data_IF_426294984365
#
_entry.id   IF_426294984365
#
_cell.length_a   1.000
_cell.length_b   1.000
_cell.length_c   1.000
_cell.angle_alpha   90.00
_cell.angle_beta   90.00
_cell.angle_gamma   90.00
#
_symmetry.space_group_name_H-M   'P 1'
#
loop_
_entity.id
_entity.type
_entity.pdbx_description
1 polymer ?
#
# COMPACT_ATOMS: atom_id res chain seq x y z
N UNK A 1 -7.70 -0.12 -30.28
CA UNK A 1 -7.74 0.15 -28.84
C UNK A 1 -7.04 -0.17 -28.03
N UNK A 2 -6.22 0.62 -27.10
CA UNK A 2 -5.32 0.60 -25.66
C UNK A 2 -6.16 -0.05 -24.63
N UNK A 3 -5.66 -1.73 -24.01
CA UNK A 3 -6.23 -2.02 -22.93
C UNK A 3 -6.14 -0.88 -22.21
N UNK A 4 -6.93 -0.63 -21.33
CA UNK A 4 -7.18 0.51 -20.26
C UNK A 4 -6.18 -0.24 -19.16
N UNK A 5 -7.27 -1.85 -18.81
CA UNK A 5 -6.45 -2.07 -17.71
C UNK A 5 -5.04 -2.00 -17.67
N UNK A 6 -4.17 -2.67 -18.55
CA UNK A 6 -2.90 -2.90 -18.90
C UNK A 6 -2.42 -1.55 -18.53
N UNK A 7 -2.91 -0.39 -19.16
CA UNK A 7 -2.26 1.01 -18.95
C UNK A 7 -2.02 1.65 -17.51
N UNK A 8 -3.26 1.30 -17.06
CA UNK A 8 -3.54 1.59 -15.58
C UNK A 8 -2.61 0.67 -14.29
N UNK A 9 -2.07 -0.23 -14.62
CA UNK A 9 -1.44 -1.06 -14.18
C UNK A 9 0.48 -0.93 -14.19
N UNK A 10 0.25 -0.63 -15.75
CA UNK A 10 1.90 -0.04 -16.21
C UNK A 10 2.15 1.39 -15.38
N UNK A 11 1.17 1.97 -14.82
CA UNK A 11 1.14 2.89 -14.44
C UNK A 11 1.55 3.12 -12.78
N UNK A 12 0.61 2.20 -12.31
CA UNK A 12 0.63 1.74 -10.71
C UNK A 12 2.20 1.28 -10.69
N UNK A 13 2.56 0.12 -11.49
CA UNK A 13 4.04 0.15 -11.44
C UNK A 13 4.64 0.63 -11.11
N UNK A 14 4.99 1.60 -12.20
CA UNK A 14 5.82 3.10 -11.80
C UNK A 14 5.71 3.71 -11.10
N UNK A 15 4.61 4.19 -10.56
CA UNK A 15 4.63 4.85 -9.37
C UNK A 15 5.27 3.93 -7.93
N UNK A 16 4.94 2.93 -7.91
CA UNK A 16 5.38 2.00 -7.21
C UNK A 16 6.92 1.80 -6.81
N UNK A 17 7.43 1.81 -8.02
CA UNK A 17 8.79 1.54 -8.59
C UNK A 17 9.44 2.86 -7.98
N UNK A 18 8.84 4.16 -8.45
CA UNK A 18 9.32 5.60 -7.83
C UNK A 18 9.31 5.58 -6.45
N UNK A 19 8.15 5.05 -5.48
CA UNK A 19 8.28 5.01 -4.12
C UNK A 19 9.17 4.25 -3.79
N UNK A 20 9.80 3.05 -4.09
CA UNK A 20 11.19 2.49 -3.54
C UNK A 20 12.16 3.04 -3.88
N UNK A 21 12.35 3.80 -5.20
CA UNK A 21 13.60 4.86 -5.43
C UNK A 21 14.09 5.88 -4.75
N UNK A 22 12.66 6.34 -4.08
CA UNK A 22 12.88 7.48 -3.38
C UNK A 22 14.07 7.50 -2.40
N UNK A 23 13.83 5.72 -1.39
CA UNK A 23 14.99 5.91 -0.06
C UNK A 23 16.33 4.93 -0.76
N UNK A 24 16.17 5.08 -2.15
CA UNK A 24 18.11 4.60 -2.56
C UNK A 24 18.72 5.69 -2.04
N UNK A 25 20.19 5.16 -1.98
CA UNK A 25 21.34 6.23 -1.23
C UNK A 25 20.91 6.59 0.05
N UNK A 26 20.05 7.20 0.26
CA UNK A 26 19.28 7.28 1.45
C UNK A 26 20.03 6.65 2.74
N UNK A 27 20.76 7.39 3.96
CA UNK A 27 20.94 6.75 5.03
C UNK A 27 19.72 6.19 5.87
N UNK A 28 20.03 5.56 6.94
CA UNK A 28 18.51 4.87 7.66
C UNK A 28 18.11 6.06 8.30
N UNK A 29 18.77 7.23 8.90
CA UNK A 29 17.96 8.06 9.17
C UNK A 29 17.24 9.52 8.55
N UNK A 30 17.97 9.41 7.27
CA UNK A 30 17.05 10.03 5.97
C UNK A 30 15.42 9.82 5.49
N UNK A 31 16.05 8.51 5.76
CA UNK A 31 14.60 6.87 5.22
C UNK A 31 13.55 7.66 6.78
N UNK A 32 13.35 7.80 7.92
CA UNK A 32 13.32 7.76 9.15
C UNK A 32 12.82 9.23 9.39
N UNK A 33 13.35 10.49 9.26
CA UNK A 33 13.21 11.91 10.09
C UNK A 33 12.13 12.46 9.24
N UNK A 34 11.36 13.32 10.21
CA UNK A 34 10.07 13.78 9.84
C UNK A 34 10.61 15.04 8.97
N UNK A 35 9.94 15.21 7.66
CA UNK A 35 9.82 16.30 6.57
C UNK A 35 9.03 16.81 6.74
N UNK A 36 7.96 17.32 7.39
CA UNK A 36 6.50 17.90 7.58
C UNK A 36 6.22 18.35 9.25
N UNK A 37 5.45 19.42 9.68
CA UNK A 37 5.26 19.36 11.06
C UNK A 37 4.33 18.13 11.56
N UNK A 38 3.92 17.22 10.90
CA UNK A 38 2.96 15.89 10.91
C UNK A 38 3.20 14.56 11.27
N UNK A 39 5.18 14.62 10.92
CA UNK A 39 5.90 13.56 10.85
C UNK A 39 5.93 12.73 10.16
N UNK A 40 5.26 13.18 8.84
CA UNK A 40 5.52 12.52 7.90
C UNK A 40 7.04 12.24 7.50
N UNK A 41 7.46 10.87 7.28
CA UNK A 41 8.47 10.55 6.21
C UNK A 41 8.81 9.63 5.32
N UNK A 42 9.76 9.44 4.61
CA UNK A 42 9.48 8.90 3.59
C UNK A 42 9.64 6.97 3.33
N UNK A 43 9.91 6.48 4.76
CA UNK A 43 10.07 5.20 5.59
C UNK A 43 8.50 4.95 5.91
N UNK A 44 7.85 6.25 6.14
CA UNK A 44 6.16 5.97 6.75
C UNK A 44 5.72 6.00 5.80
N UNK A 45 5.94 6.44 4.73
CA UNK A 45 4.81 6.67 3.66
C UNK A 45 4.69 4.98 2.12
N UNK A 46 5.91 4.59 2.61
CA UNK A 46 6.31 2.98 2.38
C UNK A 46 5.64 2.34 3.12
N UNK A 47 5.28 2.29 4.19
CA UNK A 47 4.56 1.37 5.54
C UNK A 47 3.11 1.30 5.49
N UNK A 48 2.83 2.74 5.20
CA UNK A 48 1.40 3.13 4.88
C UNK A 48 0.80 2.57 3.73
N UNK A 49 1.55 2.69 2.56
CA UNK A 49 1.21 2.22 1.33
C UNK A 49 1.05 0.71 1.24
N UNK A 50 1.94 0.11 2.29
CA UNK A 50 1.89 -1.68 2.07
C UNK A 50 0.07 -1.84 2.57
N UNK A 51 0.00 -0.98 3.80
CA UNK A 51 -1.23 -1.40 4.33
C UNK A 51 -2.77 -0.67 3.00
N UNK A 52 -2.16 0.17 1.95
CA UNK A 52 -3.44 0.39 0.90
C UNK A 52 -3.49 -0.52 0.11
N UNK A 53 -2.34 -0.88 0.12
CA UNK A 53 -2.08 -2.32 -1.30
C UNK A 53 -3.04 -3.63 -1.07
N UNK A 54 -2.94 -3.73 0.39
CA UNK A 54 -3.63 -4.90 1.00
C UNK A 54 -5.21 -4.73 1.23
N UNK A 55 -5.01 -3.43 1.85
CA UNK A 55 -6.68 -3.36 1.74
C UNK A 55 -7.46 -2.86 0.79
N UNK A 56 -7.18 -1.88 -0.33
CA UNK A 56 -7.56 -1.59 -0.98
C UNK A 56 -7.64 -2.69 -2.69
N UNK A 57 -6.71 -3.60 -2.73
CA UNK A 57 -6.58 -4.41 -3.96
C UNK A 57 -6.55 -5.68 -3.47
N UNK A 58 -6.53 -6.21 -2.14
CA UNK A 58 -6.98 -7.31 -0.88
C UNK A 58 -8.13 -7.74 -0.81
N UNK A 59 -8.21 -7.05 0.33
CA UNK A 59 -9.42 -7.29 1.24
C UNK A 59 -10.85 -6.72 0.57
N UNK A 60 -10.61 -5.55 -0.30
CA UNK A 60 -11.80 -4.63 -0.87
C UNK A 60 -12.40 -5.95 -1.77
N UNK A 61 -11.77 -7.44 -2.29
CA UNK A 61 -11.93 -7.94 -2.90
C UNK A 61 -11.95 -9.49 -2.41
N UNK A 62 -12.35 -9.72 -1.06
CA UNK A 62 -11.98 -10.72 -0.72
C UNK A 62 -10.99 -11.81 -0.12
N UNK A 63 -10.02 -11.43 -0.67
CA UNK A 63 -8.19 -11.73 -0.62
C UNK A 63 -7.63 -11.07 0.54
N UNK A 64 -7.01 -12.33 1.22
CA UNK A 64 -6.67 -11.76 2.79
C UNK A 64 -5.01 -11.84 1.83
N UNK A 65 -4.46 -10.79 2.68
CA UNK A 65 -3.02 -10.64 2.69
C UNK A 65 -2.21 -11.89 3.15
N UNK A 66 -1.27 -11.64 2.79
CA UNK A 66 0.02 -13.11 2.45
C UNK A 66 0.96 -12.84 4.27
N UNK A 67 0.72 -11.51 4.36
CA UNK A 67 1.38 -11.48 5.44
C UNK A 67 0.54 -9.57 6.21
N UNK A 68 -0.07 -10.19 7.76
CA UNK A 68 -0.47 -9.34 8.40
C UNK A 68 -0.04 -8.80 9.54
N UNK A 69 1.15 -7.75 8.72
CA UNK A 69 1.91 -6.97 10.17
C UNK A 69 0.97 -6.17 11.49
N UNK A 70 1.38 -6.29 12.26
CA UNK A 70 0.61 -5.76 13.66
C UNK A 70 0.80 -4.58 13.03
N UNK A 71 0.68 -3.66 12.83
CA UNK A 71 0.44 -2.27 12.40
C UNK A 71 -0.41 -1.68 11.17
N UNK A 72 -0.59 -3.15 10.25
CA UNK A 72 -2.10 -3.13 9.39
C UNK A 72 -3.19 -3.69 10.21
N UNK A 73 -3.56 -2.65 10.58
CA UNK A 73 -5.17 -2.85 11.22
C UNK A 73 -6.52 -2.24 10.68
N UNK A 74 -7.51 -3.15 10.87
CA UNK A 74 -8.78 -2.06 10.26
C UNK A 74 -9.01 -0.91 11.05
N UNK A 75 -8.65 -0.29 11.99
CA UNK A 75 -8.84 0.78 12.89
C UNK A 75 -7.78 2.14 12.10
N UNK A 76 -8.96 2.79 11.51
CA UNK A 76 -8.21 4.05 10.57
C UNK A 76 -7.55 5.30 11.52
N UNK A 77 -8.23 5.21 13.00
CA UNK A 77 -7.83 6.59 13.98
C UNK A 77 -6.50 6.26 14.74
N UNK A 78 -5.57 5.17 14.07
CA UNK A 78 -4.62 4.94 14.57
C UNK A 78 -3.04 5.52 13.21
N UNK A 79 -2.66 6.24 13.18
CA UNK A 79 -1.81 6.47 12.04
C UNK A 79 -0.04 5.86 11.87
N UNK A 80 -0.53 4.48 13.11
CA UNK A 80 0.62 3.82 13.26
C UNK A 80 1.56 3.13 11.97
N UNK A 81 0.99 3.07 11.10
CA UNK A 81 1.63 2.70 9.69
C UNK A 81 2.50 4.03 9.04
N UNK A 82 2.61 5.35 9.45
CA UNK A 82 3.17 6.28 8.89
C UNK A 82 4.48 6.49 9.74
N UNK A 83 4.54 5.95 10.57
CA UNK A 83 6.16 5.69 11.33
C UNK A 83 6.74 4.33 11.27
N UNK A 84 8.00 4.21 10.82
CA UNK A 84 8.66 3.16 11.23
C UNK A 84 8.93 3.20 13.02
N UNK A 85 8.56 1.90 14.01
CA UNK A 85 9.50 2.11 15.24
C UNK A 85 10.59 1.52 15.10
N UNK A 86 11.57 1.92 16.09
CA UNK A 86 12.97 1.67 16.27
C UNK A 86 13.41 0.62 16.03
N UNK A 87 12.81 -0.55 16.39
CA UNK A 87 12.49 -2.41 15.97
C UNK A 87 12.07 -2.83 14.48
N UNK A 88 11.55 -1.47 14.08
CA UNK A 88 11.22 -2.41 12.26
C UNK A 88 12.56 -1.71 10.92
N UNK A 89 13.11 -2.51 10.74
CA UNK A 89 13.82 -2.22 9.96
C UNK A 89 13.26 -1.46 8.48
N UNK A 90 13.90 -0.87 8.10
CA UNK A 90 13.99 -0.47 6.34
C UNK A 90 13.64 -1.32 5.57
N UNK A 91 14.66 -2.49 5.42
CA UNK A 91 13.97 -4.05 4.72
C UNK A 91 13.20 -4.57 4.65
N UNK A 92 12.76 -5.07 6.32
CA UNK A 92 11.74 -5.77 6.34
C UNK A 92 10.10 -4.49 6.11
N UNK A 93 10.15 -3.59 5.97
CA UNK A 93 9.12 -2.44 5.71
C UNK A 93 9.42 -2.60 4.38
N UNK A 94 10.32 -2.09 3.20
CA UNK A 94 9.57 -2.45 1.96
C UNK A 94 9.99 -3.59 1.42
N UNK A 95 10.33 -5.15 1.96
CA UNK A 95 9.98 -6.11 1.85
C UNK A 95 8.06 -6.34 2.00
N UNK A 96 7.54 -6.08 3.08
CA UNK A 96 6.29 -6.17 2.84
C UNK A 96 5.77 -5.31 2.13
N UNK A 97 6.02 -4.00 1.76
CA UNK A 97 5.52 -3.44 0.38
C UNK A 97 5.62 -3.72 -1.22
N UNK A 98 6.78 -4.80 -1.01
CA UNK A 98 6.84 -5.48 -2.32
C UNK A 98 5.82 -6.63 -2.80
N UNK A 99 5.83 -7.20 -1.46
CA UNK A 99 4.64 -8.44 -1.30
C UNK A 99 3.52 -7.94 -1.67
N UNK A 100 3.13 -6.63 -0.60
CA UNK A 100 1.92 -6.25 -0.53
C UNK A 100 1.54 -6.04 -2.88
N UNK A 101 2.62 -5.40 -3.06
CA UNK A 101 2.30 -4.69 -4.63
C UNK A 101 2.17 -6.05 -5.58
N UNK A 102 3.38 -7.03 -5.15
CA UNK A 102 2.71 -8.09 -5.67
C UNK A 102 1.48 -9.24 -5.79
N UNK A 103 0.96 -9.01 -4.47
CA UNK A 103 -0.50 -9.44 -4.07
C UNK A 103 -1.52 -8.84 -5.00
N UNK A 104 -1.32 -7.38 -4.79
CA UNK A 104 -2.32 -6.71 -5.41
C UNK A 104 -1.96 -6.54 -7.30
N UNK A 105 -1.10 -7.37 -7.93
CA UNK A 105 -1.28 -7.81 -9.10
C UNK A 105 -1.42 -8.83 -9.48
N UNK A 106 -1.67 -9.51 -8.58
CA UNK A 106 -2.11 -10.89 -8.52
C UNK A 106 -3.90 -10.82 -8.64
N UNK A 107 -4.30 -9.91 -7.76
CA UNK A 107 -5.67 -9.58 -7.72
C UNK A 107 -6.09 -9.04 -9.32
N UNK A 108 -5.35 -7.85 -9.56
CA UNK A 108 -5.74 -7.21 -10.90
C UNK A 108 -5.55 -7.85 -12.24
N UNK A 109 -4.88 -8.90 -11.78
CA UNK A 109 -4.77 -9.71 -13.14
C UNK A 109 -6.09 -10.89 -13.47
N UNK A 110 -6.44 -11.42 -12.23
CA UNK A 110 -7.53 -12.15 -12.02
C UNK A 110 -8.95 -11.49 -11.95
N UNK A 111 -9.19 -10.22 -12.22
CA UNK A 111 -10.47 -9.77 -11.70
C UNK A 111 -10.64 -8.64 -13.44
N UNK A 112 -11.62 -8.12 -13.66
CA UNK A 112 -11.88 -7.21 -15.03
C UNK A 112 -12.25 -6.10 -13.99
N UNK A 113 -11.74 -5.29 -14.53
CA UNK A 113 -12.37 -3.57 -14.35
C UNK A 113 -13.51 -3.11 -13.37
N UNK A 114 -14.73 -3.92 -14.06
CA UNK A 114 -16.24 -4.00 -13.49
C UNK A 114 -16.19 -5.23 -12.22
N UNK A 115 -15.48 -5.55 -11.99
CA UNK A 115 -15.54 -5.87 -10.76
C UNK A 115 -16.03 -5.58 -9.78
N UNK A 116 -16.75 -6.25 -9.04
CA UNK A 116 -17.62 -5.29 -7.69
C UNK A 116 -16.38 -5.81 -6.53
N UNK A 117 -16.10 -4.39 -5.34
CA UNK A 117 -15.51 -4.55 -4.56
C UNK A 117 -15.81 -3.87 -3.14
N UNK A 118 -15.85 -4.14 -2.13
CA UNK A 118 -16.31 -3.53 -0.51
C UNK A 118 -14.77 -3.01 -0.26
N UNK A 119 -15.61 -1.75 0.50
CA UNK A 119 -14.66 -0.78 0.95
C UNK A 119 -14.64 -0.59 2.05
N UNK A 120 -14.47 -1.80 3.53
CA UNK A 120 -15.02 -1.66 4.60
C UNK A 120 -14.75 -0.21 5.32
N UNK A 121 -13.68 0.63 5.37
CA UNK A 121 -13.37 2.02 6.10
C UNK A 121 -13.95 2.94 5.40
N UNK A 122 -14.59 2.74 4.40
CA UNK A 122 -15.78 4.29 3.65
C UNK A 122 -16.76 4.13 4.14
N UNK A 123 -17.54 5.01 4.40
CA UNK A 123 -18.66 5.48 5.05
C UNK A 123 -19.66 4.96 4.72
N UNK A 124 -20.76 4.74 5.44
CA UNK A 124 -21.73 3.56 5.22
C UNK A 124 -22.65 3.89 3.80
N UNK A 125 -22.94 2.81 3.16
CA UNK A 125 -23.44 3.42 2.03
C UNK A 125 -22.88 3.88 0.89
N UNK A 126 -21.60 3.93 1.04
CA UNK A 126 -20.59 3.92 -0.19
C UNK A 126 -19.16 3.32 -0.18
N UNK A 127 -19.74 2.02 0.56
CA UNK A 127 -18.70 0.97 0.54
C UNK A 127 -18.63 0.31 -0.30
N UNK A 128 -19.65 0.11 -1.39
CA UNK A 128 -19.30 -0.86 -2.89
C UNK A 128 -18.46 0.38 -3.70
N UNK A 129 -17.69 -0.74 -4.84
CA UNK A 129 -17.15 -0.24 -5.84
C UNK A 129 -16.61 -0.76 -7.00
N UNK A 130 -16.06 -0.46 -8.05
CA UNK A 130 -15.49 -1.95 -8.98
C UNK A 130 -13.72 -1.26 -9.14
N UNK A 131 -13.29 -2.42 -9.10
CA UNK A 131 -11.82 -2.42 -9.74
C UNK A 131 -11.17 -0.84 -9.97
#
# INVERSE_FOLDING_TARGET
>A
MTDLKAVLLANLRGHRAAMLGKLDGLSEYNRRRPLTPTGTNLLGLVKHLAGCEYGYFGDSFGRHAYERPSWFRDDPYTETDMWATPDESSDYITGVYRNACAHSDATIADLELDSPGHVAHWAKGRQETTL
#
